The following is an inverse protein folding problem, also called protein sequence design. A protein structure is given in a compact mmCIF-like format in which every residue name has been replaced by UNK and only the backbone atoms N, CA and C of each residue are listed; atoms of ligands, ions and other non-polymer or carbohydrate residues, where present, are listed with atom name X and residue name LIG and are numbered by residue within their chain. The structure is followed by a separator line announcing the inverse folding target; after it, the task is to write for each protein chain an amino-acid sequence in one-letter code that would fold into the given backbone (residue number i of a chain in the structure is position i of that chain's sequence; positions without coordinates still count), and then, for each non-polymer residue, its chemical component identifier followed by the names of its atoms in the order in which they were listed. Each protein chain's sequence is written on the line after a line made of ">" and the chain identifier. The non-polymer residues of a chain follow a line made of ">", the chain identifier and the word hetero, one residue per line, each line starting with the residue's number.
data_IF_321706884715
#
_entry.id   IF_321706884715
#
_cell.length_a   1.000
_cell.length_b   1.000
_cell.length_c   1.000
_cell.angle_alpha   90.00
_cell.angle_beta   90.00
_cell.angle_gamma   90.00
#
_symmetry.space_group_name_H-M   'P 1'
#
loop_
_entity.id
_entity.type
_entity.pdbx_description
1 polymer ?
#
# COMPACT_ATOMS: atom_id res chain seq x y z
N UNK A 1 -14.24 34.08 -3.97
CA UNK A 1 -13.97 33.20 -4.13
C UNK A 1 -12.53 32.54 -2.92
N UNK A 2 -13.76 31.46 -2.04
CA UNK A 2 -12.65 30.91 -0.97
C UNK A 2 -11.89 29.66 -1.47
N UNK A 3 -10.43 29.82 -1.68
CA UNK A 3 -10.13 28.73 -2.11
C UNK A 3 -10.00 28.03 -0.56
N UNK A 4 -10.98 27.12 -0.27
CA UNK A 4 -10.65 25.99 1.16
C UNK A 4 -9.66 25.01 -0.25
N UNK A 5 -8.77 24.80 0.76
CA UNK A 5 -7.46 24.14 0.72
C UNK A 5 -7.96 23.08 1.48
N UNK A 6 -8.46 21.96 0.52
CA UNK A 6 -9.07 20.79 1.33
C UNK A 6 -7.69 19.64 1.77
N UNK A 7 -7.88 19.55 3.18
CA UNK A 7 -7.12 19.45 4.14
C UNK A 7 -6.80 17.80 3.28
N UNK A 8 -5.62 17.16 2.99
CA UNK A 8 -5.14 15.73 2.61
C UNK A 8 -5.98 14.43 3.26
N UNK A 9 -6.63 13.81 2.79
CA UNK A 9 -6.76 12.51 2.87
C UNK A 9 -5.62 11.47 3.56
N UNK A 10 -5.70 11.60 4.40
CA UNK A 10 -4.71 10.74 5.61
C UNK A 10 -5.76 8.74 5.77
N UNK A 11 -4.32 8.46 5.52
CA UNK A 11 -4.80 6.29 5.58
C UNK A 11 -3.94 5.97 6.39
N UNK A 12 -4.20 5.20 6.60
CA UNK A 12 -3.31 3.69 7.18
C UNK A 12 -3.33 2.63 6.61
N UNK A 13 -2.12 2.18 6.13
CA UNK A 13 -2.90 0.23 5.50
C UNK A 13 -1.51 -0.03 6.72
N UNK A 14 -2.31 -1.36 6.82
CA UNK A 14 -1.65 -2.64 7.58
C UNK A 14 -1.35 -3.23 6.55
N UNK A 15 -0.32 -4.01 5.91
CA UNK A 15 -0.15 -5.57 5.05
C UNK A 15 -0.82 -6.46 6.27
N UNK A 16 -1.58 -7.63 5.95
CA UNK A 16 -2.27 -8.31 6.38
C UNK A 16 -1.25 -9.27 7.10
N UNK A 17 -0.17 -9.67 6.78
CA UNK A 17 0.86 -10.40 7.84
C UNK A 17 1.49 -9.71 8.85
N UNK A 18 1.57 -8.10 8.54
CA UNK A 18 1.87 -7.72 9.77
C UNK A 18 0.51 -7.41 10.68
N UNK A 19 -0.42 -7.78 10.14
CA UNK A 19 -1.74 -7.28 11.21
C UNK A 19 -1.76 -8.47 11.91
N UNK A 20 -1.68 -9.66 11.25
CA UNK A 20 -2.21 -10.84 12.33
C UNK A 20 -1.20 -11.29 12.98
N UNK A 21 0.14 -10.72 12.80
CA UNK A 21 1.59 -10.93 13.55
C UNK A 21 1.20 -9.85 14.83
N UNK A 22 0.46 -8.81 14.60
CA UNK A 22 0.40 -7.71 15.82
C UNK A 22 -0.75 -8.05 16.41
N UNK A 23 -1.71 -8.53 15.86
CA UNK A 23 -3.11 -8.92 16.38
C UNK A 23 -2.67 -9.74 17.31
N UNK A 24 -2.61 -10.99 16.94
CA UNK A 24 -1.97 -11.94 17.92
C UNK A 24 -1.28 -11.64 18.94
N UNK A 25 -0.15 -10.33 18.86
CA UNK A 25 0.62 -9.93 20.05
C UNK A 25 -0.04 -9.76 20.98
N UNK A 26 -1.09 -8.74 20.52
CA UNK A 26 -1.98 -8.09 21.26
C UNK A 26 -3.30 -8.73 21.83
N UNK A 27 -3.43 -9.77 21.47
CA UNK A 27 -4.20 -10.92 22.54
C UNK A 27 -3.47 -11.59 23.46
N UNK A 28 -2.49 -11.92 22.61
CA UNK A 28 -1.18 -12.69 23.82
C UNK A 28 -0.41 -11.73 25.14
N UNK A 29 -0.65 -10.88 24.67
CA UNK A 29 0.13 -9.06 25.93
C UNK A 29 -1.84 -9.56 27.16
N UNK A 30 -2.74 -9.33 26.10
CA UNK A 30 -4.00 -9.44 27.50
C UNK A 30 -4.45 -10.43 28.49
N UNK A 31 -3.76 -9.81 29.70
CA UNK A 31 -4.07 -10.27 30.59
C UNK A 31 -6.05 -10.29 30.74
N UNK A 32 -6.70 -10.95 31.69
CA UNK A 32 -8.12 -11.07 31.61
C UNK A 32 -8.23 -9.48 32.30
N UNK A 33 -9.49 -8.79 31.51
CA UNK A 33 -9.87 -7.10 31.65
C UNK A 33 -8.35 -6.10 32.10
N UNK A 34 -7.43 -6.28 30.91
CA UNK A 34 -6.28 -5.05 31.53
C UNK A 34 -6.63 -4.70 29.96
N UNK A 35 -6.21 -3.41 29.81
CA UNK A 35 -6.04 -2.79 28.72
C UNK A 35 -4.33 -3.10 28.04
N UNK A 36 -3.93 -3.40 26.88
CA UNK A 36 -3.29 -3.20 26.29
C UNK A 36 -2.59 -2.21 25.46
N UNK A 37 -1.51 -2.11 25.11
CA UNK A 37 -1.09 -1.27 23.86
C UNK A 37 0.08 -1.56 22.97
N UNK A 38 0.06 -0.83 22.27
CA UNK A 38 0.83 -1.98 20.73
C UNK A 38 1.30 -0.77 20.12
N UNK A 39 2.21 -0.45 19.13
CA UNK A 39 3.25 0.67 18.49
C UNK A 39 3.64 0.23 17.46
N UNK A 40 3.05 0.37 16.31
CA UNK A 40 3.48 0.33 14.70
C UNK A 40 4.23 1.80 14.42
N UNK A 41 5.33 1.11 13.93
CA UNK A 41 6.45 2.07 13.30
C UNK A 41 6.00 2.56 11.59
N UNK A 42 5.89 3.66 11.31
CA UNK A 42 5.60 4.08 10.04
C UNK A 42 6.43 4.67 9.16
N UNK A 43 6.30 4.67 8.10
CA UNK A 43 7.23 5.26 6.72
C UNK A 43 5.86 6.17 6.21
N UNK A 44 5.86 7.43 5.80
CA UNK A 44 4.93 8.50 5.35
C UNK A 44 4.99 8.32 3.85
N UNK A 45 3.95 8.26 3.16
CA UNK A 45 4.56 8.12 1.79
C UNK A 45 3.08 8.98 0.77
N UNK A 46 3.65 10.34 0.72
CA UNK A 46 2.60 11.22 -0.42
C UNK A 46 2.48 10.63 -1.71
N UNK A 47 1.00 9.54 -1.62
CA UNK A 47 0.91 9.28 -2.78
C UNK A 47 0.40 10.37 -4.15
N UNK A 48 -0.03 11.99 -3.41
CA UNK A 48 -0.90 12.64 -4.52
C UNK A 48 -0.53 13.95 -3.40
N UNK A 49 -0.55 15.35 -4.35
CA UNK A 49 -0.65 16.14 -3.38
C UNK A 49 -1.88 16.29 -2.09
N UNK A 50 -3.29 15.39 -2.22
CA UNK A 50 -4.17 15.55 -1.81
C UNK A 50 -4.29 13.89 -0.81
N UNK A 51 -3.27 12.99 -0.89
CA UNK A 51 -3.75 11.78 0.07
C UNK A 51 -2.31 11.29 0.14
N UNK A 52 -2.17 11.07 1.65
CA UNK A 52 -1.20 10.30 2.59
C UNK A 52 -1.46 9.16 2.72
N UNK A 53 -0.60 8.10 2.73
CA UNK A 53 -0.66 7.22 2.91
C UNK A 53 0.32 6.38 4.19
N UNK A 54 0.36 5.93 5.59
CA UNK A 54 1.07 5.27 6.67
C UNK A 54 0.68 4.07 6.38
N UNK A 55 2.43 3.41 6.09
CA UNK A 55 2.44 1.61 5.83
C UNK A 55 3.50 1.65 7.18
N UNK A 56 3.22 0.86 8.07
CA UNK A 56 3.68 -0.08 8.72
C UNK A 56 5.50 -0.78 8.65
N UNK A 57 6.18 -0.14 8.89
CA UNK A 57 7.78 -0.86 8.58
C UNK A 57 8.27 -1.99 9.96
N UNK A 58 7.50 -1.27 11.06
CA UNK A 58 7.61 -2.48 12.29
C UNK A 58 6.72 -2.25 13.07
N UNK A 59 6.68 -3.20 13.97
CA UNK A 59 5.77 -3.32 14.90
C UNK A 59 6.53 -3.61 16.27
N UNK A 60 6.05 -3.01 17.99
CA UNK A 60 6.40 -3.79 18.97
C UNK A 60 4.88 -3.87 19.76
N UNK A 61 4.76 -4.99 20.38
CA UNK A 61 4.04 -5.11 21.50
C UNK A 61 4.75 -5.40 23.20
N UNK A 62 4.50 -4.54 24.27
CA UNK A 62 5.26 -4.61 25.17
C UNK A 62 4.88 -5.97 25.66
N UNK A 63 5.80 -6.37 26.49
CA UNK A 63 5.96 -7.33 27.47
C UNK A 63 5.47 -6.87 28.28
N UNK A 64 4.60 -7.77 29.40
CA UNK A 64 4.01 -7.43 30.91
C UNK A 64 5.34 -7.03 31.85
N UNK A 65 6.43 -6.80 31.73
CA UNK A 65 7.51 -6.67 32.56
C UNK A 65 7.94 -5.40 32.02
N UNK A 66 7.17 -4.73 30.52
CA UNK A 66 7.49 -2.97 30.57
C UNK A 66 6.92 -2.40 30.60
N UNK A 67 5.49 -2.63 31.77
CA UNK A 67 4.84 -1.90 32.30
C UNK A 67 4.62 -1.66 33.42
N UNK A 68 4.97 -0.54 34.20
CA UNK A 68 5.09 0.04 35.39
C UNK A 68 3.27 0.11 35.65
N UNK A 69 2.43 0.34 35.08
CA UNK A 69 1.21 -0.41 35.86
C UNK A 69 0.38 -0.59 34.42
N UNK A 70 -0.19 -2.04 34.75
CA UNK A 70 -1.31 -2.04 33.56
C UNK A 70 -2.70 -2.40 34.28
N UNK A 71 -3.55 -2.01 33.87
CA UNK A 71 -5.28 -2.28 34.31
C UNK A 71 -6.15 -2.12 33.80
N UNK A 72 -7.82 -2.35 33.88
CA UNK A 72 -8.67 -2.01 32.92
C UNK A 72 -9.00 -0.70 32.62
N UNK A 73 -8.50 -0.09 33.49
CA UNK A 73 -8.64 1.45 33.34
C UNK A 73 -7.77 2.75 32.96
N UNK A 74 -6.45 2.11 32.60
CA UNK A 74 -5.39 2.57 32.60
C UNK A 74 -3.79 2.19 32.13
N UNK A 75 -3.07 2.46 31.48
CA UNK A 75 -1.65 1.81 31.49
C UNK A 75 -0.42 2.24 31.24
N UNK A 76 0.54 2.52 32.17
CA UNK A 76 1.98 3.01 32.46
C UNK A 76 2.77 2.23 31.68
N UNK A 77 3.71 2.46 30.64
CA UNK A 77 5.03 1.91 30.63
C UNK A 77 6.11 2.57 31.02
N UNK A 78 6.94 1.37 31.32
CA UNK A 78 8.06 2.03 31.79
C UNK A 78 9.17 3.09 30.92
N UNK A 79 9.74 3.65 31.91
CA UNK A 79 10.55 4.59 30.99
C UNK A 79 11.95 4.26 29.86
N UNK A 80 12.12 2.65 30.06
CA UNK A 80 13.35 2.51 29.67
C UNK A 80 13.00 1.81 28.61
N UNK A 81 11.58 1.40 28.44
CA UNK A 81 11.12 0.89 27.38
C UNK A 81 10.50 1.92 26.61
N UNK A 82 10.34 3.40 26.96
CA UNK A 82 9.85 4.57 25.84
C UNK A 82 11.00 4.87 25.31
N UNK A 83 12.44 5.24 26.00
CA UNK A 83 13.63 4.97 25.41
C UNK A 83 13.90 4.17 24.63
N UNK A 84 14.32 2.88 24.41
CA UNK A 84 14.15 1.42 23.31
C UNK A 84 13.23 2.22 22.15
N UNK A 85 12.08 2.15 22.05
CA UNK A 85 11.19 2.85 21.29
C UNK A 85 11.78 3.88 20.24
N UNK A 86 12.08 5.07 20.96
CA UNK A 86 12.91 6.40 20.57
C UNK A 86 14.15 6.02 19.65
N UNK A 87 14.79 5.27 20.48
CA UNK A 87 16.44 5.36 19.80
C UNK A 87 16.33 4.23 18.76
N UNK A 88 15.70 3.03 18.53
CA UNK A 88 15.32 2.28 17.59
C UNK A 88 14.37 2.86 16.34
N UNK A 89 13.54 3.52 16.90
CA UNK A 89 12.08 3.63 15.57
C UNK A 89 12.21 4.70 15.69
N UNK A 90 12.55 6.06 16.36
CA UNK A 90 12.30 7.68 16.28
C UNK A 90 13.42 7.95 15.34
N UNK A 91 14.32 7.90 16.55
CA UNK A 91 15.42 8.42 15.79
C UNK A 91 16.14 7.35 14.50
N UNK A 92 16.74 6.41 15.00
CA UNK A 92 17.24 5.09 14.60
C UNK A 92 16.87 4.95 13.26
N UNK A 93 15.58 4.99 12.87
CA UNK A 93 14.87 4.65 11.46
C UNK A 93 14.05 5.50 11.12
N UNK A 94 14.09 6.62 11.70
CA UNK A 94 13.07 7.88 11.16
C UNK A 94 11.43 7.95 11.11
N UNK A 95 11.02 6.96 12.01
CA UNK A 95 9.80 6.69 11.53
C UNK A 95 8.57 7.32 11.90
N UNK A 96 7.59 7.05 11.97
CA UNK A 96 6.17 8.25 12.00
C UNK A 96 5.66 7.28 13.04
N UNK A 97 4.51 7.22 14.23
CA UNK A 97 4.36 6.01 15.58
C UNK A 97 2.87 6.41 14.66
N UNK A 98 2.40 4.92 14.88
CA UNK A 98 1.16 4.86 15.63
C UNK A 98 0.79 4.28 16.76
N UNK A 99 0.01 4.41 17.67
CA UNK A 99 0.02 3.76 19.04
C UNK A 99 -1.16 3.18 19.03
N UNK A 100 -1.65 1.95 19.47
CA UNK A 100 -2.86 1.90 19.40
C UNK A 100 -3.61 0.81 21.15
N UNK A 101 -3.87 1.46 21.27
CA UNK A 101 -4.33 0.45 22.49
C UNK A 101 -6.06 0.00 22.99
N UNK A 102 -6.21 -1.05 23.46
CA UNK A 102 -7.57 -1.66 23.69
C UNK A 102 -8.39 -0.78 25.04
N UNK A 103 -10.03 -0.46 24.86
CA UNK A 103 -10.33 -0.79 25.83
C UNK A 103 -11.71 -1.74 26.38
N UNK A 104 -11.65 -2.11 27.47
CA UNK A 104 -12.21 -3.19 28.55
C UNK A 104 -13.64 -3.06 27.97
N UNK A 105 -14.22 -1.91 26.98
CA UNK A 105 -15.38 -1.91 26.34
C UNK A 105 -16.17 -2.71 25.59
N UNK A 106 -17.38 -3.26 25.24
CA UNK A 106 -17.57 -4.08 24.34
C UNK A 106 -18.28 -3.11 22.89
N UNK A 107 -17.90 -2.69 22.20
CA UNK A 107 -18.82 -1.96 20.84
C UNK A 107 -17.96 -0.92 20.45
N UNK A 108 -18.52 0.20 19.85
CA UNK A 108 -17.98 1.38 20.03
C UNK A 108 -16.85 2.08 20.54
N UNK A 109 -15.63 1.57 20.53
CA UNK A 109 -14.72 2.36 21.29
C UNK A 109 -14.45 3.86 20.87
N UNK A 110 -14.27 4.30 22.12
CA UNK A 110 -14.17 5.67 22.00
C UNK A 110 -13.41 6.31 22.56
N UNK A 111 -12.11 7.32 22.30
CA UNK A 111 -10.75 7.96 22.94
C UNK A 111 -11.45 8.74 24.24
N UNK A 112 -10.83 8.34 24.82
CA UNK A 112 -11.37 9.19 26.73
C UNK A 112 -10.76 10.52 26.69
N UNK A 113 -11.55 11.15 27.83
CA UNK A 113 -10.62 12.73 27.82
C UNK A 113 -9.25 12.49 28.66
N UNK A 114 -8.68 11.42 29.20
CA UNK A 114 -7.59 11.03 29.57
C UNK A 114 -6.51 10.55 27.88
N UNK A 115 -6.98 9.93 27.45
CA UNK A 115 -6.03 9.99 25.87
C UNK A 115 -5.90 11.20 25.04
N UNK A 116 -6.92 11.92 25.03
CA UNK A 116 -7.01 13.49 24.88
C UNK A 116 -5.82 14.04 25.56
N UNK A 117 -5.84 13.89 26.91
CA UNK A 117 -4.62 14.57 27.31
C UNK A 117 -3.02 14.10 26.96
N UNK A 118 -3.10 12.95 27.00
CA UNK A 118 -1.58 12.21 26.67
C UNK A 118 -1.00 12.22 25.44
N UNK A 119 -2.05 12.29 25.04
CA UNK A 119 -1.78 12.13 23.08
C UNK A 119 -1.59 13.32 22.58
N UNK A 120 -1.81 14.74 23.04
CA UNK A 120 -1.65 16.02 22.42
C UNK A 120 -0.08 15.79 23.11
N UNK A 121 0.04 15.69 24.61
CA UNK A 121 1.63 15.79 24.84
C UNK A 121 2.51 15.20 24.35
N UNK A 122 2.50 13.58 23.65
CA UNK A 122 3.32 13.15 23.35
C UNK A 122 3.21 13.13 22.13
N UNK A 123 2.17 14.03 20.93
CA UNK A 123 2.72 15.05 19.76
C UNK A 123 3.23 15.78 19.73
N UNK A 124 3.17 16.37 21.04
CA UNK A 124 3.75 18.07 20.77
C UNK A 124 5.47 17.29 20.92
N UNK A 125 5.61 16.27 22.01
CA UNK A 125 7.10 15.84 22.36
C UNK A 125 7.82 15.41 20.97
N UNK A 126 6.72 14.86 20.53
CA UNK A 126 7.33 14.02 18.88
C UNK A 126 7.81 15.21 18.34
N UNK A 127 7.11 16.05 17.57
CA UNK A 127 7.54 17.32 16.93
C UNK A 127 8.70 18.18 17.46
N UNK A 128 8.75 18.53 19.17
CA UNK A 128 9.59 19.47 19.18
C UNK A 128 10.85 18.44 19.72
N UNK A 129 11.05 17.46 20.19
CA UNK A 129 12.21 16.69 20.50
C UNK A 129 13.01 16.18 19.26
N UNK A 130 12.82 15.83 18.10
CA UNK A 130 12.84 15.35 17.21
C UNK A 130 13.20 15.99 15.70
N UNK A 131 14.03 16.36 14.96
CA UNK A 131 14.87 16.79 13.77
C UNK A 131 13.47 16.23 12.66
N UNK A 132 12.90 15.27 12.45
CA UNK A 132 12.29 14.92 11.09
C UNK A 132 11.04 15.30 12.04
N UNK A 133 10.41 16.09 13.18
CA UNK A 133 9.03 15.91 13.84
C UNK A 133 8.31 15.00 13.13
N UNK A 134 8.34 13.62 14.20
CA UNK A 134 7.48 12.30 13.83
C UNK A 134 5.93 12.99 14.03
N UNK A 135 5.18 12.59 13.37
CA UNK A 135 3.84 12.81 13.49
C UNK A 135 3.33 11.05 14.67
N UNK A 136 1.71 11.35 15.39
CA UNK A 136 1.69 10.65 15.94
C UNK A 136 0.27 10.52 15.41
N UNK A 137 0.02 8.74 15.21
CA UNK A 137 -1.57 8.55 14.57
C UNK A 137 -1.86 8.01 15.93
N UNK A 138 -3.01 7.67 16.40
CA UNK A 138 -3.25 7.28 17.22
C UNK A 138 -4.77 6.31 17.17
N UNK A 139 -4.99 4.87 17.18
CA UNK A 139 -6.04 3.83 17.44
C UNK A 139 -6.46 3.37 18.55
N UNK A 140 -7.92 3.13 18.67
CA UNK A 140 -8.48 2.16 20.32
C UNK A 140 -9.25 1.89 19.24
N UNK A 141 -9.19 0.26 20.19
CA UNK A 141 -9.91 -0.54 19.99
C UNK A 141 -11.34 -1.13 21.31
N UNK A 142 -12.11 -2.29 20.75
CA UNK A 142 -13.03 -2.86 21.91
C UNK A 142 -12.06 -4.13 22.22
N UNK A 143 -12.39 -4.69 23.31
CA UNK A 143 -11.82 -5.71 23.55
C UNK A 143 -11.24 -7.30 23.00
N UNK A 144 -12.74 -7.20 21.85
CA UNK A 144 -12.63 -8.36 20.69
C UNK A 144 -11.75 -7.70 19.65
N UNK A 145 -10.98 -6.26 19.76
CA UNK A 145 -10.21 -5.76 18.42
C UNK A 145 -11.04 -5.80 17.00
N UNK A 146 -12.39 -5.69 16.79
CA UNK A 146 -12.93 -5.83 16.02
C UNK A 146 -13.48 -4.62 15.11
N UNK A 147 -14.18 -3.55 16.57
CA UNK A 147 -14.48 -2.33 16.19
C UNK A 147 -13.26 -1.72 16.76
N UNK A 148 -12.94 -0.61 16.08
CA UNK A 148 -11.89 0.59 16.29
C UNK A 148 -12.26 1.65 15.82
N UNK A 149 -11.07 3.32 16.19
CA UNK A 149 -11.25 4.24 15.60
C UNK A 149 -10.24 4.61 15.65
N UNK A 150 -9.36 5.11 14.78
CA UNK A 150 -8.24 6.44 14.29
C UNK A 150 -8.45 7.50 14.21
N UNK A 151 -7.10 8.54 14.58
CA UNK A 151 -7.13 9.41 14.50
C UNK A 151 -5.53 9.90 14.82
N UNK A 152 -5.25 11.35 13.72
CA UNK A 152 -3.93 11.66 13.59
C UNK A 152 -3.87 13.03 14.18
N UNK A 153 -2.82 13.02 15.53
CA UNK A 153 -2.78 14.76 15.66
C UNK A 153 -2.11 15.61 14.86
N UNK A 154 -2.52 16.78 15.18
CA UNK A 154 -1.59 18.07 14.66
C UNK A 154 -0.06 17.77 15.20
N UNK A 155 0.99 18.52 15.04
CA UNK A 155 2.37 19.11 15.32
C UNK A 155 2.21 19.43 16.88
N UNK A 156 1.63 20.47 17.39
CA UNK A 156 0.93 21.25 18.46
C UNK A 156 0.40 20.67 19.62
N UNK A 157 -0.16 19.44 18.83
CA UNK A 157 -1.26 18.53 19.76
C UNK A 157 -2.36 19.40 20.26
N UNK A 158 -2.82 20.09 19.36
CA UNK A 158 -3.79 20.76 19.48
C UNK A 158 -4.92 20.63 19.11
N UNK A 159 -4.86 19.81 18.03
CA UNK A 159 -6.32 19.27 17.32
C UNK A 159 -5.55 18.16 16.46
N UNK A 160 -6.97 17.09 16.16
CA UNK A 160 -6.89 15.82 15.55
C UNK A 160 -7.65 15.99 14.61
N UNK A 161 -7.27 15.03 13.43
CA UNK A 161 -8.53 14.32 12.49
C UNK A 161 -9.04 12.89 12.18
N UNK A 162 -9.70 12.49 12.27
CA UNK A 162 -10.14 11.16 11.77
C UNK A 162 -9.28 10.49 10.73
N UNK A 163 -9.17 9.42 10.91
CA UNK A 163 -8.29 8.78 9.47
C UNK A 163 -9.05 7.37 9.49
N UNK A 164 -9.06 6.50 8.17
CA UNK A 164 -9.11 5.85 7.65
C UNK A 164 -8.13 4.83 7.82
N UNK A 165 -8.11 3.54 7.89
CA UNK A 165 -7.09 2.38 7.96
C UNK A 165 -7.49 1.18 7.33
N UNK A 166 -6.97 0.49 6.75
CA UNK A 166 -7.68 -1.13 6.13
C UNK A 166 -6.11 -1.94 6.50
N UNK A 167 -6.74 -3.24 6.17
CA UNK A 167 -6.22 -4.59 6.48
C UNK A 167 -5.37 -4.80 4.92
N UNK A 168 -5.32 -3.97 4.35
CA UNK A 168 -5.40 -4.07 2.50
C UNK A 168 -3.99 -3.08 1.82
N UNK A 169 -3.15 -3.96 1.05
CA UNK A 169 -2.22 -2.95 0.26
C UNK A 169 -3.01 -2.02 -0.49
N UNK A 170 -3.93 -2.01 -0.53
CA UNK A 170 -4.46 -0.83 -1.56
C UNK A 170 -5.71 -0.18 -0.90
N UNK A 171 -6.22 0.93 -0.92
CA UNK A 171 -7.91 1.68 -0.31
C UNK A 171 -8.44 0.72 -0.75
N UNK A 172 -9.30 0.71 0.18
CA UNK A 172 -10.60 0.02 0.28
C UNK A 172 -11.47 1.28 0.33
N UNK A 173 -12.67 1.80 -0.34
CA UNK A 173 -13.25 2.80 -0.19
C UNK A 173 -14.23 1.81 0.64
N UNK A 174 -14.57 2.11 1.82
CA UNK A 174 -15.88 2.51 2.47
C UNK A 174 -17.34 2.53 2.14
N UNK A 175 -17.74 3.21 0.77
CA UNK A 175 -18.58 3.45 0.45
C UNK A 175 -19.07 2.18 -0.42
N UNK A 176 -19.24 1.50 0.13
CA UNK A 176 -19.80 0.02 -0.26
C UNK A 176 -21.50 0.00 -0.03
N UNK A 177 -21.75 1.21 0.06
CA UNK A 177 -23.36 1.62 0.22
C UNK A 177 -24.02 2.11 -1.08
N UNK A 178 -23.31 2.47 -1.99
CA UNK A 178 -23.83 2.42 -3.37
C UNK A 178 -24.21 1.06 -4.21
N UNK A 179 -25.14 0.54 -3.81
CA UNK A 179 -25.33 -0.70 -5.34
C UNK A 179 -25.06 0.02 -6.77
N UNK A 180 -23.77 0.10 -7.18
CA UNK A 180 -23.79 0.31 -8.54
C UNK A 180 -23.85 -1.08 -8.75
N UNK A 181 -24.31 -1.13 -10.04
CA UNK A 181 -24.86 -2.13 -10.89
C UNK A 181 -23.60 -2.75 -11.07
N UNK A 182 -23.22 -3.83 -11.04
CA UNK A 182 -22.03 -4.48 -11.74
C UNK A 182 -21.68 -4.15 -13.55
N UNK A 183 -21.02 -3.87 -13.79
CA UNK A 183 -21.07 -3.40 -15.18
C UNK A 183 -21.06 -4.93 -16.08
N UNK A 184 -21.93 -5.06 -16.94
CA UNK A 184 -22.55 -6.02 -17.59
C UNK A 184 -21.14 -7.05 -18.33
N UNK A 185 -19.60 -5.87 -18.21
CA UNK A 185 -19.08 -6.82 -18.82
C UNK A 185 -18.70 -7.99 -17.48
N UNK A 186 -18.92 -7.47 -16.26
CA UNK A 186 -18.48 -8.34 -15.34
C UNK A 186 -19.46 -9.71 -14.91
N UNK A 187 -20.79 -9.27 -15.67
CA UNK A 187 -21.80 -10.04 -14.73
C UNK A 187 -21.19 -11.78 -14.39
N UNK A 188 -19.93 -12.18 -15.43
CA UNK A 188 -19.82 -13.67 -14.93
C UNK A 188 -18.79 -13.65 -13.80
N UNK A 189 -18.76 -12.26 -13.55
CA UNK A 189 -17.25 -12.50 -12.26
C UNK A 189 -18.01 -12.23 -10.77
N UNK A 190 -19.35 -11.97 -11.03
CA UNK A 190 -20.31 -12.20 -9.63
C UNK A 190 -19.96 -12.97 -8.79
N UNK A 191 -19.31 -13.98 -8.84
CA UNK A 191 -19.03 -15.11 -8.09
C UNK A 191 -17.64 -14.47 -6.80
N UNK A 192 -17.25 -13.55 -7.61
CA UNK A 192 -15.80 -13.05 -6.50
C UNK A 192 -16.82 -11.99 -5.86
N UNK A 193 -17.88 -11.36 -5.80
CA UNK A 193 -18.69 -10.24 -5.44
C UNK A 193 -18.52 -8.84 -6.21
N UNK A 194 -19.40 -8.29 -5.44
CA UNK A 194 -19.17 -6.95 -5.96
C UNK A 194 -17.72 -5.92 -5.50
N UNK A 195 -17.68 -6.78 -4.19
CA UNK A 195 -16.77 -5.80 -3.07
C UNK A 195 -15.26 -6.00 -4.16
N UNK A 196 -15.08 -6.99 -4.34
CA UNK A 196 -13.80 -7.86 -5.07
C UNK A 196 -13.65 -6.90 -6.70
N UNK A 197 -15.06 -6.74 -7.29
CA UNK A 197 -14.81 -6.22 -8.53
C UNK A 197 -14.43 -4.51 -8.52
N UNK A 198 -15.12 -4.11 -7.30
CA UNK A 198 -15.23 -2.21 -7.27
C UNK A 198 -13.44 -2.06 -6.86
N UNK A 199 -12.75 -3.38 -6.18
CA UNK A 199 -11.30 -3.02 -5.44
C UNK A 199 -10.53 -3.25 -6.76
N UNK A 200 -10.94 -4.31 -7.86
CA UNK A 200 -10.08 -4.07 -8.74
C UNK A 200 -10.41 -3.09 -10.05
N UNK A 201 -11.25 -2.21 -9.79
CA UNK A 201 -11.21 -0.79 -10.73
C UNK A 201 -10.66 0.00 -10.04
N UNK A 202 -10.54 -0.19 -8.24
CA UNK A 202 -9.77 0.93 -7.83
C UNK A 202 -7.96 0.56 -7.78
N UNK A 203 -7.89 -0.24 -8.17
CA UNK A 203 -6.32 -0.87 -8.08
C UNK A 203 -5.60 -0.01 -8.92
N UNK A 204 -4.38 0.31 -8.33
CA UNK A 204 -3.00 0.57 -8.81
C UNK A 204 -2.37 -0.39 -9.44
N UNK A 205 -2.35 -0.43 -10.82
CA UNK A 205 -0.77 -1.45 -11.07
C UNK A 205 0.25 -0.85 -11.58
N UNK A 206 1.47 -1.17 -11.20
CA UNK A 206 2.58 -0.03 -11.76
C UNK A 206 2.66 -1.79 -12.65
N UNK A 207 3.31 -1.65 -14.08
CA UNK A 207 4.08 -2.61 -14.97
C UNK A 207 4.76 -2.10 -15.31
N UNK A 208 6.11 -2.88 -15.10
CA UNK A 208 7.55 -2.46 -15.65
C UNK A 208 8.12 -3.55 -16.28
N UNK A 209 8.07 -3.03 -17.60
CA UNK A 209 8.22 -3.90 -18.99
C UNK A 209 6.79 -4.34 -19.25
N UNK A 210 6.61 -3.37 -20.79
CA UNK A 210 5.38 -3.63 -22.12
C UNK A 210 5.77 -4.35 -23.07
N UNK A 211 6.35 -5.78 -22.56
CA UNK A 211 6.60 -6.60 -23.52
C UNK A 211 5.94 -7.59 -23.86
N UNK A 212 6.26 -9.09 -24.56
CA UNK A 212 5.15 -10.03 -25.00
C UNK A 212 4.59 -10.34 -23.24
N UNK A 213 5.31 -10.67 -22.23
CA UNK A 213 4.52 -10.84 -21.30
C UNK A 213 3.47 -9.83 -20.26
N UNK A 214 4.30 -8.77 -20.16
CA UNK A 214 4.03 -7.83 -20.02
C UNK A 214 2.42 -7.11 -20.64
N UNK A 215 2.62 -6.97 -21.85
CA UNK A 215 1.04 -7.05 -22.41
C UNK A 215 0.28 -7.98 -22.21
N UNK A 216 0.47 -9.03 -22.31
CA UNK A 216 -0.64 -10.06 -22.20
C UNK A 216 -1.07 -9.89 -20.71
N UNK A 217 0.02 -9.65 -19.92
CA UNK A 217 -0.42 -10.13 -18.56
C UNK A 217 -1.30 -8.47 -18.07
N UNK A 218 -1.13 -7.67 -18.68
CA UNK A 218 -1.92 -6.07 -18.87
C UNK A 218 -3.42 -6.32 -19.50
N UNK A 219 -3.35 -7.26 -20.79
CA UNK A 219 -4.79 -7.01 -21.14
C UNK A 219 -5.53 -8.29 -20.38
N UNK A 220 -4.77 -9.45 -19.48
CA UNK A 220 -6.01 -9.92 -18.91
C UNK A 220 -5.79 -9.48 -17.49
N UNK A 221 -4.83 -8.49 -16.79
CA UNK A 221 -5.92 -7.50 -15.59
C UNK A 221 -6.93 -6.94 -15.83
N UNK A 222 -6.71 -6.49 -16.88
CA UNK A 222 -7.96 -5.11 -17.88
C UNK A 222 -9.13 -6.05 -17.91
N UNK A 223 -8.97 -6.86 -18.48
CA UNK A 223 -10.48 -7.73 -18.65
C UNK A 223 -11.00 -8.00 -17.68
N UNK A 224 -10.16 -8.27 -16.31
CA UNK A 224 -10.65 -8.71 -14.84
C UNK A 224 -11.25 -7.59 -14.34
N UNK A 225 -10.96 -6.54 -14.50
CA UNK A 225 -11.49 -5.10 -13.90
C UNK A 225 -10.63 -3.84 -13.58
N UNK A 226 -9.30 -4.05 -13.58
CA UNK A 226 -7.94 -3.19 -13.10
C UNK A 226 -8.19 -2.08 -14.37
N UNK A 227 -9.04 -0.66 -13.81
CA UNK A 227 -8.60 0.57 -14.48
C UNK A 227 -7.80 1.69 -14.62
N UNK A 228 -6.83 1.30 -13.57
CA UNK A 228 -5.50 2.32 -13.01
C UNK A 228 -4.16 1.68 -13.81
N UNK A 229 -3.48 2.33 -13.74
CA UNK A 229 -2.17 2.14 -14.64
C UNK A 229 -1.22 2.71 -14.27
N UNK A 230 -0.02 2.53 -14.45
CA UNK A 230 1.42 3.07 -14.25
C UNK A 230 2.53 1.92 -15.51
N UNK A 231 2.51 2.68 -16.81
CA UNK A 231 3.24 1.65 -17.54
C UNK A 231 4.85 2.30 -17.77
N UNK A 232 5.89 1.67 -16.94
CA UNK A 232 7.10 1.95 -17.24
C UNK A 232 7.65 0.89 -18.46
N UNK A 233 8.56 1.31 -19.41
CA UNK A 233 9.15 0.61 -20.52
C UNK A 233 10.12 1.83 -20.88
N UNK A 234 11.08 2.11 -21.84
CA UNK A 234 12.13 2.53 -22.57
C UNK A 234 12.31 2.23 -23.93
N UNK A 235 11.35 1.28 -24.07
CA UNK A 235 11.39 0.18 -26.02
C UNK A 235 10.75 1.28 -26.36
N UNK A 236 10.63 1.16 -27.70
CA UNK A 236 9.55 1.03 -28.96
C UNK A 236 9.79 -0.11 -29.70
N UNK A 237 8.45 -0.13 -30.48
CA UNK A 237 7.81 -0.86 -30.84
C UNK A 237 8.63 -1.73 -32.22
N UNK A 238 8.87 -2.49 -32.54
CA UNK A 238 9.64 -3.30 -33.78
C UNK A 238 8.88 -4.19 -34.37
N UNK A 239 9.07 -4.82 -36.05
CA UNK A 239 8.44 -5.74 -36.38
C UNK A 239 9.10 -7.00 -35.80
N UNK A 240 9.97 -7.04 -35.15
CA UNK A 240 10.07 -8.33 -34.67
C UNK A 240 9.63 -8.62 -33.66
N UNK A 241 8.76 -7.53 -33.26
CA UNK A 241 8.10 -7.73 -31.83
C UNK A 241 6.41 -8.01 -32.07
N UNK A 242 6.02 -8.33 -33.35
CA UNK A 242 4.75 -8.58 -33.59
C UNK A 242 4.74 -10.37 -33.20
N UNK A 243 5.15 -10.93 -33.39
CA UNK A 243 4.96 -12.37 -33.41
C UNK A 243 4.33 -12.71 -32.15
N UNK A 244 4.62 -11.92 -30.67
CA UNK A 244 4.38 -11.71 -29.47
C UNK A 244 3.72 -10.68 -28.87
N UNK A 245 3.23 -10.21 -29.36
CA UNK A 245 2.61 -8.70 -28.52
C UNK A 245 1.39 -8.43 -29.13
N UNK A 246 0.22 -8.63 -28.31
CA UNK A 246 -0.88 -9.07 -28.84
C UNK A 246 -1.83 -7.90 -29.42
N UNK A 247 -2.27 -8.00 -30.76
CA UNK A 247 -2.64 -6.98 -31.40
C UNK A 247 -2.53 -5.65 -31.81
N UNK A 248 -0.77 -5.98 -31.66
CA UNK A 248 0.22 -4.87 -32.40
C UNK A 248 0.24 -5.07 -34.07
N UNK A 249 0.17 -4.12 -34.48
CA UNK A 249 0.16 -4.28 -36.28
C UNK A 249 1.81 -3.68 -36.57
N UNK A 250 1.79 -4.00 -38.18
CA UNK A 250 3.13 -3.10 -38.89
C UNK A 250 2.91 -2.07 -39.02
N UNK A 251 1.71 -1.18 -38.93
CA UNK A 251 1.37 0.46 -39.02
C UNK A 251 2.41 0.94 -37.67
N UNK A 252 1.94 0.11 -36.46
CA UNK A 252 2.54 0.42 -35.01
C UNK A 252 3.90 0.82 -35.38
N UNK A 253 4.80 -0.72 -35.26
CA UNK A 253 6.02 -1.12 -35.75
C UNK A 253 6.72 0.06 -37.04
N UNK A 254 6.45 0.48 -37.74
CA UNK A 254 6.92 1.40 -38.45
C UNK A 254 6.62 2.68 -38.32
N UNK A 255 5.51 2.88 -37.27
CA UNK A 255 5.82 4.51 -36.83
C UNK A 255 6.44 4.29 -35.52
N UNK A 256 6.99 3.59 -34.82
CA UNK A 256 7.83 3.29 -33.75
C UNK A 256 6.86 3.39 -32.38
N UNK A 257 6.06 3.23 -32.07
CA UNK A 257 5.74 3.73 -31.41
C UNK A 257 6.26 3.21 -29.84
N UNK A 258 6.22 4.09 -28.82
CA UNK A 258 6.42 3.10 -27.51
C UNK A 258 5.63 1.96 -26.86
N UNK A 259 6.39 1.03 -26.39
CA UNK A 259 5.49 0.25 -25.71
C UNK A 259 4.83 0.45 -24.85
N UNK A 260 5.20 1.21 -24.17
CA UNK A 260 4.17 1.71 -23.13
C UNK A 260 2.93 2.48 -23.62
N UNK A 261 2.74 3.23 -24.80
CA UNK A 261 1.70 3.43 -25.24
C UNK A 261 0.48 2.34 -26.58
N UNK A 262 1.73 1.72 -26.91
CA UNK A 262 1.07 0.30 -27.54
C UNK A 262 -0.01 -0.23 -26.17
N UNK A 263 0.98 -0.90 -25.01
CA UNK A 263 -0.40 -1.04 -23.79
C UNK A 263 -1.03 -0.28 -23.53
N UNK A 264 -1.19 1.12 -23.30
CA UNK A 264 -2.50 1.99 -22.78
C UNK A 264 -3.30 2.09 -24.25
N UNK A 265 -2.88 1.76 -25.02
CA UNK A 265 -4.06 1.00 -26.39
C UNK A 265 -4.69 0.23 -26.20
N UNK A 266 -4.07 -1.25 -26.11
CA UNK A 266 -4.83 -2.25 -25.59
C UNK A 266 -5.67 -2.06 -24.57
N UNK A 267 -5.21 -1.32 -23.32
CA UNK A 267 -6.26 -1.16 -22.21
C UNK A 267 -7.61 -0.09 -22.92
N UNK A 268 -6.82 0.73 -23.34
CA UNK A 268 -8.14 1.86 -23.90
C UNK A 268 -9.19 1.35 -24.70
N UNK A 269 -8.77 -0.08 -25.21
CA UNK A 269 -10.07 -0.72 -26.34
C UNK A 269 -10.69 -1.59 -25.31
N UNK A 270 -10.26 -2.26 -24.15
CA UNK A 270 -11.29 -3.21 -23.61
C UNK A 270 -12.44 -2.37 -22.69
N UNK A 271 -11.86 -0.39 -22.58
CA UNK A 271 -12.59 0.36 -21.56
C UNK A 271 -12.54 1.74 -22.22
N UNK A 272 -13.72 1.87 -23.00
CA UNK A 272 -13.85 3.02 -23.67
C UNK A 272 -13.67 4.47 -23.10
N UNK A 273 -14.23 4.49 -21.90
CA UNK A 273 -14.00 5.39 -20.76
C UNK A 273 -14.07 5.07 -19.70
N UNK A 274 -13.29 5.57 -18.34
CA UNK A 274 -13.07 5.20 -16.98
C UNK A 274 -11.69 4.64 -17.01
N UNK A 275 -11.11 4.05 -17.31
CA UNK A 275 -9.69 3.92 -17.42
C UNK A 275 -8.80 4.49 -17.12
N UNK A 276 -7.63 4.78 -16.09
CA UNK A 276 -6.53 6.05 -16.28
C UNK A 276 -5.07 5.22 -16.49
N UNK A 277 -4.20 5.89 -17.21
CA UNK A 277 -3.22 4.85 -18.25
C UNK A 277 -1.92 5.76 -18.09
N UNK A 278 -1.07 6.44 -16.87
CA UNK A 278 -0.28 6.70 -16.93
C UNK A 278 1.32 6.05 -17.35
N UNK A 279 1.45 6.52 -18.90
CA UNK A 279 2.81 6.00 -19.27
C UNK A 279 3.98 6.77 -19.20
N UNK A 280 4.94 6.01 -19.37
CA UNK A 280 6.56 6.01 -18.71
C UNK A 280 7.47 5.96 -19.57
N UNK A 281 8.09 5.97 -21.14
CA UNK A 281 9.11 6.04 -21.77
C UNK A 281 9.91 6.07 -21.49
N UNK A 282 10.64 5.62 -20.54
CA UNK A 282 11.61 5.54 -19.83
C UNK A 282 12.39 4.23 -18.89
N UNK A 283 13.15 4.18 -18.52
CA UNK A 283 14.20 3.00 -17.81
C UNK A 283 13.27 3.32 -16.27
N UNK A 284 12.85 2.27 -15.24
CA UNK A 284 12.85 2.06 -13.94
C UNK A 284 13.83 2.57 -13.68
N UNK A 285 15.11 2.77 -13.90
CA UNK A 285 16.21 3.34 -13.33
C UNK A 285 16.33 4.59 -12.80
N UNK A 286 15.51 5.42 -13.27
CA UNK A 286 14.75 6.70 -13.57
C UNK A 286 14.04 7.47 -12.11
N UNK A 287 14.91 8.60 -11.72
CA UNK A 287 14.29 8.74 -10.71
C UNK A 287 12.76 8.78 -10.33
N UNK A 288 12.43 10.02 -11.55
CA UNK A 288 10.84 10.08 -11.77
C UNK A 288 9.87 9.01 -12.17
N UNK A 289 10.51 7.67 -12.91
CA UNK A 289 9.65 6.34 -12.68
C UNK A 289 9.14 5.84 -11.51
N UNK A 290 10.85 5.54 -10.67
CA UNK A 290 10.66 5.33 -9.34
C UNK A 290 9.75 5.55 -8.50
N UNK A 291 9.55 7.19 -8.66
CA UNK A 291 8.59 7.87 -7.76
C UNK A 291 7.29 7.74 -8.39
N UNK A 292 7.10 7.61 -9.63
CA UNK A 292 5.74 6.93 -9.91
C UNK A 292 4.98 5.43 -9.35
N UNK A 293 6.37 4.80 -9.79
CA UNK A 293 5.87 3.25 -9.69
C UNK A 293 5.97 2.99 -8.03
N UNK A 294 6.43 3.97 -7.19
CA UNK A 294 6.09 3.82 -5.65
C UNK A 294 4.64 4.31 -4.99
N UNK A 295 3.79 4.95 -5.86
CA UNK A 295 2.31 5.01 -5.89
C UNK A 295 1.77 4.20 -6.05
N UNK A 296 2.05 3.21 -6.71
CA UNK A 296 1.34 1.67 -7.09
C UNK A 296 0.78 1.00 -5.99
N UNK A 297 -0.35 0.79 -6.22
CA UNK A 297 -0.58 -0.47 -5.22
C UNK A 297 -0.24 -1.89 -5.26
N UNK A 298 0.08 -2.19 -6.39
CA UNK A 298 0.62 -3.92 -7.20
C UNK A 298 1.73 -3.25 -8.02
N UNK A 299 2.83 -4.09 -7.78
CA UNK A 299 4.29 -3.84 -8.78
C UNK A 299 4.09 -4.85 -9.74
N UNK A 300 4.22 -5.13 -10.64
CA UNK A 300 4.17 -6.16 -11.94
C UNK A 300 5.54 -5.98 -12.45
N UNK A 301 6.60 -6.70 -12.65
CA UNK A 301 7.59 -6.87 -13.42
C UNK A 301 7.67 -7.79 -14.20
N UNK A 302 7.90 -7.85 -15.78
CA UNK A 302 8.05 -7.97 -16.88
C UNK A 302 8.80 -8.21 -17.96
N UNK A 303 10.10 -7.45 -16.69
CA UNK A 303 11.52 -7.31 -17.81
C UNK A 303 12.28 -8.65 -17.53
N UNK A 304 13.27 -8.83 -18.98
CA UNK A 304 14.42 -9.92 -19.10
C UNK A 304 15.36 -9.90 -18.24
N UNK A 305 15.62 -8.11 -17.63
CA UNK A 305 17.16 -8.07 -17.00
C UNK A 305 16.87 -8.17 -15.57
N UNK A 306 18.11 -8.38 -15.10
CA UNK A 306 18.07 -8.41 -13.39
C UNK A 306 18.32 -6.70 -12.98
N UNK A 307 18.85 -6.00 -13.32
CA UNK A 307 18.79 -5.03 -12.85
C UNK A 307 17.51 -4.33 -12.73
N UNK A 308 16.50 -4.41 -13.44
CA UNK A 308 14.89 -3.87 -13.15
C UNK A 308 13.97 -4.83 -11.96
N UNK A 309 14.69 -5.53 -12.35
CA UNK A 309 13.82 -6.89 -11.14
C UNK A 309 14.74 -6.21 -9.89
N UNK A 310 15.44 -6.30 -9.47
CA UNK A 310 16.46 -5.77 -8.48
C UNK A 310 15.51 -4.19 -8.16
N UNK A 311 15.21 -3.34 -8.69
CA UNK A 311 15.11 -1.88 -8.92
C UNK A 311 13.22 -2.04 -7.92
N UNK A 312 12.62 -3.09 -8.82
CA UNK A 312 11.21 -3.49 -8.64
C UNK A 312 11.21 -4.05 -7.21
N UNK A 313 11.71 -4.82 -6.50
CA UNK A 313 12.40 -5.83 -5.76
C UNK A 313 12.23 -4.57 -4.60
N UNK A 314 13.45 -3.78 -4.20
CA UNK A 314 13.25 -2.82 -3.45
C UNK A 314 13.09 -1.48 -3.53
N UNK A 315 11.73 -0.89 -4.51
CA UNK A 315 10.91 -0.65 -4.30
C UNK A 315 9.29 -1.02 -3.76
N UNK A 316 9.10 -2.73 -4.16
CA UNK A 316 8.14 -3.03 -3.22
C UNK A 316 8.17 -3.06 -1.92
N UNK A 317 9.73 -3.67 -1.58
CA UNK A 317 10.04 -3.59 -0.15
C UNK A 317 10.10 -2.61 0.72
N UNK A 318 10.49 -1.28 -0.17
CA UNK A 318 10.79 0.17 0.75
C UNK A 318 9.24 0.92 0.81
N UNK A 319 8.30 0.48 0.33
CA UNK A 319 7.26 0.82 -0.03
C UNK A 319 5.57 0.17 0.66
N UNK A 320 6.49 -1.10 0.77
CA UNK A 320 5.45 -2.63 1.45
C UNK A 320 4.31 -2.53 0.68
N UNK A 321 4.79 -3.01 -0.69
CA UNK A 321 3.64 -3.51 -1.92
C UNK A 321 3.42 -4.54 -2.48
N UNK A 322 2.56 -5.87 -2.85
CA UNK A 322 2.91 -6.55 -3.61
C UNK A 322 3.56 -6.71 -4.83
N UNK A 323 4.65 -7.65 -5.03
CA UNK A 323 5.25 -7.78 -5.97
C UNK A 323 5.02 -8.78 -7.24
N UNK A 324 4.69 -9.00 -8.04
CA UNK A 324 4.42 -10.22 -9.39
C UNK A 324 5.80 -10.09 -9.76
N UNK A 325 6.37 -11.04 -9.80
CA UNK A 325 7.61 -10.95 -11.04
C UNK A 325 7.49 -12.39 -12.37
N UNK A 326 7.12 -11.79 -13.32
CA UNK A 326 7.09 -12.81 -14.26
C UNK A 326 8.07 -12.78 -15.25
N UNK A 327 8.40 -14.28 -15.85
CA UNK A 327 9.93 -14.40 -16.59
C UNK A 327 9.52 -15.56 -17.38
N UNK A 328 10.38 -15.65 -18.36
CA UNK A 328 10.44 -17.06 -19.07
C UNK A 328 12.13 -17.52 -19.23
N UNK A 329 12.33 -18.73 -18.70
CA UNK A 329 13.59 -19.25 -19.09
C UNK A 329 14.02 -20.02 -20.01
N UNK A 330 14.67 -19.75 -21.20
CA UNK A 330 15.08 -21.01 -22.19
C UNK A 330 16.31 -21.46 -22.13
N UNK A 331 16.66 -22.60 -21.62
CA UNK A 331 17.77 -23.53 -21.75
C UNK A 331 18.03 -24.46 -22.77
N UNK A 332 18.91 -24.64 -23.42
CA UNK A 332 19.26 -25.40 -24.53
C UNK A 332 20.04 -26.80 -24.09
N UNK A 333 19.15 -27.38 -23.96
CA UNK A 333 19.97 -29.17 -23.70
C UNK A 333 21.06 -29.33 -25.13
N UNK A 334 21.95 -30.51 -24.21
CA UNK A 334 23.08 -31.08 -24.81
C UNK A 334 22.75 -31.56 -26.37
N UNK A 335 21.75 -31.94 -26.98
CA UNK A 335 20.68 -32.66 -27.78
C UNK A 335 20.27 -31.30 -28.63
N UNK A 336 20.46 -30.15 -28.20
CA UNK A 336 20.40 -28.97 -29.22
C UNK A 336 18.62 -28.72 -28.97
N UNK A 337 17.76 -29.13 -28.21
CA UNK A 337 16.50 -29.26 -27.89
C UNK A 337 16.49 -27.94 -27.03
N UNK A 338 15.12 -26.85 -27.00
CA UNK A 338 14.91 -26.05 -25.77
C UNK A 338 14.18 -26.70 -24.80
N UNK A 339 14.67 -26.19 -23.44
CA UNK A 339 13.78 -26.30 -22.76
C UNK A 339 12.92 -24.87 -22.36
N UNK A 340 11.63 -25.12 -22.12
CA UNK A 340 11.31 -23.74 -21.37
C UNK A 340 10.48 -23.44 -20.43
N UNK A 341 10.74 -22.54 -19.17
CA UNK A 341 10.02 -22.50 -17.82
C UNK A 341 9.51 -21.55 -17.87
N UNK A 342 8.31 -21.17 -17.11
CA UNK A 342 7.91 -20.09 -16.72
C UNK A 342 8.10 -20.12 -15.30
N UNK A 343 8.32 -18.63 -15.14
CA UNK A 343 8.45 -17.85 -13.60
C UNK A 343 7.71 -16.88 -13.22
N UNK A 344 7.06 -17.28 -12.19
CA UNK A 344 5.96 -16.59 -11.15
C UNK A 344 6.83 -15.75 -9.94
#
# INVERSE_FOLDING_TARGET
>A
MNNYKKSPQISLHIPPKIWHQFYRAMLDARATNEEVIGFLFCKRHQVSKQKVRYLPQAWVVPAPDCYERQSASGLVLKQEFHQYLIETFIEGKKLDVVHIHTHSDRGKPEFSGVDDRYEAEYARFLSSNFKKKPRLISGVFDETLQHSQFRIWDRKGQSFQPITWTKSWFDVSESARDRQETELMFARQKVFGDRVQKQLGELTVALIGCGGIGAIFAELLGRLGVKKWILVDSDRLESVNLNRLPAATQEMASQQWYKVDYVKHLIKRIYATGSSVKTIPASIADAAAKQQVATADLIVVATDNHSSRQIAQELALAYMRPLVCLGTHIEMQPNNTPRMYARV
#
